data_IF_479884185405
#
_entry.id   IF_479884185405
#
_cell.length_a   1.000
_cell.length_b   1.000
_cell.length_c   1.000
_cell.angle_alpha   90.00
_cell.angle_beta   90.00
_cell.angle_gamma   90.00
#
_symmetry.space_group_name_H-M   'P 1'
#
loop_
_entity.id
_entity.type
_entity.pdbx_description
1 polymer ?
#
# COMPACT_ATOMS: atom_id res chain seq x y z
N UNK A 1 -24.25 7.94 16.82
CA UNK A 1 -22.94 8.46 15.79
C UNK A 1 -23.63 8.19 14.71
N UNK A 2 -23.96 8.45 13.23
CA UNK A 2 -24.07 8.36 12.40
C UNK A 2 -22.84 7.67 11.58
N UNK A 3 -23.29 7.08 10.81
CA UNK A 3 -22.09 5.80 10.14
C UNK A 3 -21.61 7.00 8.97
N UNK A 4 -20.40 6.90 8.66
CA UNK A 4 -19.97 7.43 7.34
C UNK A 4 -20.39 7.23 5.87
N UNK A 5 -20.09 7.76 5.28
CA UNK A 5 -20.74 7.48 3.80
C UNK A 5 -20.44 6.47 3.50
N UNK A 6 -20.46 5.43 2.82
CA UNK A 6 -20.23 3.93 2.30
C UNK A 6 -19.06 4.63 0.57
N UNK A 7 -18.25 3.26 0.88
CA UNK A 7 -16.66 3.97 0.17
C UNK A 7 -17.25 3.46 -1.35
N UNK A 8 -18.19 2.82 -1.42
CA UNK A 8 -18.43 1.81 -2.94
C UNK A 8 -17.54 0.91 -3.38
N UNK A 9 -16.85 0.40 -2.24
CA UNK A 9 -15.76 -0.56 -2.40
C UNK A 9 -16.07 -1.64 -2.16
N UNK A 10 -15.85 -3.24 -2.30
CA UNK A 10 -16.52 -4.11 -1.62
C UNK A 10 -14.99 -5.27 -1.92
N UNK A 11 -15.20 -5.83 -0.30
CA UNK A 11 -13.89 -6.94 -0.40
C UNK A 11 -14.68 -8.13 -0.75
N UNK A 12 -13.99 -9.02 -1.70
CA UNK A 12 -13.73 -9.84 -1.62
C UNK A 12 -12.86 -11.00 -0.73
N UNK A 13 -13.34 -12.12 -0.80
CA UNK A 13 -12.54 -13.34 -0.47
C UNK A 13 -10.69 -13.52 -0.68
N UNK A 14 -10.63 -13.26 -1.62
CA UNK A 14 -8.66 -13.05 -1.96
C UNK A 14 -8.52 -11.86 -1.43
N UNK A 15 -9.03 -10.70 -1.07
CA UNK A 15 -8.61 -9.86 0.02
C UNK A 15 -8.92 -9.40 1.12
N UNK A 16 -9.50 -10.78 1.65
CA UNK A 16 -10.04 -11.09 3.15
C UNK A 16 -8.72 -12.23 3.83
N UNK A 17 -8.02 -12.65 2.18
CA UNK A 17 -7.07 -13.51 2.62
C UNK A 17 -5.87 -12.54 2.79
N UNK A 18 -5.58 -11.66 2.05
CA UNK A 18 -4.41 -10.83 1.94
C UNK A 18 -4.75 -9.53 3.20
N UNK A 19 -5.95 -9.35 3.74
CA UNK A 19 -6.05 -8.56 4.72
C UNK A 19 -5.85 -9.39 6.20
N UNK A 20 -6.20 -10.60 6.53
CA UNK A 20 -5.75 -11.63 7.64
C UNK A 20 -4.39 -12.01 7.72
N UNK A 21 -4.18 -11.97 6.21
CA UNK A 21 -2.31 -12.47 6.21
C UNK A 21 -1.10 -10.55 6.53
N UNK A 22 -1.84 -9.78 6.25
CA UNK A 22 -1.49 -8.22 7.13
C UNK A 22 -1.67 -8.19 8.48
N UNK A 23 -2.97 -8.64 9.12
CA UNK A 23 -3.19 -8.71 10.48
C UNK A 23 -2.23 -9.73 10.88
N UNK A 24 -2.31 -10.59 10.53
CA UNK A 24 -1.05 -11.80 11.16
C UNK A 24 0.71 -11.64 11.31
N UNK A 25 0.89 -10.66 9.99
CA UNK A 25 1.91 -9.59 10.36
C UNK A 25 2.50 -8.72 11.38
N UNK A 26 1.04 -8.37 11.82
CA UNK A 26 1.00 -6.90 13.05
C UNK A 26 0.76 -5.86 12.87
N UNK A 27 0.19 -5.57 11.22
CA UNK A 27 -0.12 -4.44 10.35
C UNK A 27 -1.14 -3.45 11.36
N UNK A 28 -1.36 -2.15 11.38
CA UNK A 28 -2.72 -1.56 11.81
C UNK A 28 -3.63 -1.36 10.97
N UNK A 29 -4.54 -2.11 11.55
CA UNK A 29 -6.11 -1.88 10.86
C UNK A 29 -6.34 0.00 10.03
N UNK A 30 -5.90 1.04 10.31
CA UNK A 30 -5.99 2.01 9.59
C UNK A 30 -5.12 1.72 8.46
N UNK A 31 -3.94 1.22 8.71
CA UNK A 31 -2.65 1.53 6.99
C UNK A 31 -3.50 -0.06 6.05
N UNK A 32 -4.01 -1.06 6.82
CA UNK A 32 -4.92 -2.49 6.31
C UNK A 32 -5.84 -1.69 5.31
N UNK A 33 -6.92 -0.80 5.92
CA UNK A 33 -8.20 -0.40 5.31
C UNK A 33 -7.54 0.81 4.50
N UNK A 34 -6.60 1.24 4.51
CA UNK A 34 -6.01 2.40 4.09
C UNK A 34 -5.57 1.53 2.29
N UNK A 35 -5.06 0.61 2.44
CA UNK A 35 -4.62 -0.13 0.95
C UNK A 35 -5.71 -0.59 0.11
N UNK A 36 -6.90 -1.30 0.75
CA UNK A 36 -7.91 -1.47 0.60
C UNK A 36 -9.04 -0.43 0.04
N UNK A 37 -8.73 0.71 0.57
CA UNK A 37 -9.47 1.80 0.38
C UNK A 37 -11.14 1.87 1.21
N UNK A 38 -10.99 1.08 1.93
CA UNK A 38 -12.02 1.13 3.18
C UNK A 38 -11.91 1.29 4.33
N UNK A 39 -12.83 1.25 4.82
CA UNK A 39 -13.01 1.78 6.65
C UNK A 39 -12.35 0.41 7.23
N UNK A 40 -12.60 0.82 8.42
CA UNK A 40 -11.55 -0.15 9.78
C UNK A 40 -12.68 -1.29 10.16
N UNK A 41 -13.92 -0.64 10.01
CA UNK A 41 -15.37 -1.58 10.11
C UNK A 41 -14.81 -2.91 9.15
N UNK A 42 -14.90 -2.76 7.96
CA UNK A 42 -14.31 -3.83 6.65
C UNK A 42 -13.49 -4.42 7.50
N UNK A 43 -12.33 -4.21 8.10
CA UNK A 43 -10.93 -4.54 8.54
C UNK A 43 -11.76 -5.75 9.80
N UNK A 44 -12.70 -5.32 10.16
CA UNK A 44 -12.64 -5.84 11.81
C UNK A 44 -13.97 -7.37 11.35
N UNK A 45 -14.59 -7.28 10.40
CA UNK A 45 -15.86 -8.28 9.63
C UNK A 45 -14.70 -9.32 9.14
N UNK A 46 -13.44 -8.88 8.56
CA UNK A 46 -12.59 -9.62 8.57
C UNK A 46 -11.99 -10.54 9.20
N UNK A 47 -11.77 -10.16 10.11
CA UNK A 47 -11.29 -10.36 11.55
C UNK A 47 -12.33 -11.44 12.09
N UNK A 48 -13.69 -11.31 12.27
CA UNK A 48 -14.31 -11.93 12.46
C UNK A 48 -14.83 -12.69 12.01
N UNK A 49 -14.56 -13.15 11.05
CA UNK A 49 -14.90 -14.41 10.14
C UNK A 49 -15.85 -13.92 9.21
N UNK A 50 -16.48 -13.21 8.73
CA UNK A 50 -17.69 -12.80 7.97
C UNK A 50 -17.50 -13.50 6.53
N UNK A 51 -16.17 -13.69 6.28
CA UNK A 51 -15.64 -13.98 4.71
C UNK A 51 -15.66 -15.57 4.56
N UNK A 52 -16.08 -16.20 6.30
CA UNK A 52 -15.50 -18.11 5.81
C UNK A 52 -13.88 -18.28 6.64
N UNK A 53 -13.64 -19.44 6.77
CA UNK A 53 -12.95 -19.88 6.82
C UNK A 53 -11.61 -20.16 6.02
N UNK A 54 -10.73 -18.66 5.65
CA UNK A 54 -9.86 -18.51 4.91
C UNK A 54 -8.58 -18.89 5.41
N UNK A 55 -7.25 -19.63 4.41
CA UNK A 55 -6.38 -19.70 4.33
C UNK A 55 -5.21 -17.75 4.35
N UNK A 56 -4.82 -17.47 4.89
CA UNK A 56 -4.24 -16.64 5.11
C UNK A 56 -3.02 -16.69 3.74
N UNK A 57 -3.09 -15.24 3.22
CA UNK A 57 -2.21 -14.84 1.91
C UNK A 57 -0.43 -15.41 2.66
N UNK A 58 0.37 -15.86 1.75
CA UNK A 58 1.76 -16.11 2.67
C UNK A 58 1.70 -14.73 2.56
N UNK A 59 3.75 -14.32 2.95
CA UNK A 59 4.02 -13.44 3.20
C UNK A 59 4.85 -12.31 2.05
N UNK A 60 5.11 -12.84 1.02
CA UNK A 60 5.10 -12.72 -0.42
C UNK A 60 4.59 -11.85 -1.24
N UNK A 61 2.94 -12.38 -0.80
CA UNK A 61 2.14 -12.02 -1.53
C UNK A 61 1.40 -10.51 -0.82
N UNK A 62 1.68 -10.83 0.48
CA UNK A 62 1.48 -9.17 0.91
C UNK A 62 1.97 -7.70 0.08
N UNK A 63 1.00 -6.36 0.43
CA UNK A 63 1.66 -5.68 0.29
C UNK A 63 3.14 -4.85 1.37
N UNK A 64 3.36 -4.01 1.28
CA UNK A 64 4.60 -3.17 2.23
C UNK A 64 4.25 -2.78 3.40
N UNK A 65 4.02 -3.48 4.39
CA UNK A 65 3.51 -2.44 5.52
C UNK A 65 3.92 -1.16 5.83
N UNK A 66 3.12 -0.43 6.09
CA UNK A 66 2.83 0.84 6.33
C UNK A 66 1.67 1.30 5.29
N UNK A 67 1.83 2.84 5.91
CA UNK A 67 0.62 3.56 4.98
C UNK A 67 0.66 3.76 3.36
N UNK A 68 0.18 3.25 2.95
CA UNK A 68 0.19 3.32 1.06
C UNK A 68 0.14 5.20 0.64
N UNK A 69 -0.19 5.61 1.73
CA UNK A 69 -0.52 7.36 1.32
C UNK A 69 0.65 7.70 1.21
N UNK A 70 1.76 7.38 2.30
CA UNK A 70 2.38 8.44 2.37
C UNK A 70 4.39 7.88 1.67
N UNK A 71 3.70 6.23 1.54
CA UNK A 71 4.92 5.61 0.26
C UNK A 71 4.34 6.53 -1.17
N UNK A 72 3.12 6.57 -1.31
CA UNK A 72 2.70 7.01 -2.65
C UNK A 72 3.04 8.33 -3.01
N UNK A 73 3.30 9.27 -1.87
CA UNK A 73 3.63 10.84 -1.66
C UNK A 73 5.10 10.75 -2.35
N UNK A 74 6.00 9.83 -1.45
CA UNK A 74 7.36 9.65 -1.82
C UNK A 74 7.71 8.99 -3.53
N UNK A 75 7.21 8.42 -4.15
CA UNK A 75 7.04 8.04 -5.42
C UNK A 75 7.01 8.97 -5.95
N UNK A 76 5.99 9.96 -5.68
CA UNK A 76 5.40 10.76 -7.11
C UNK A 76 6.47 12.35 -6.77
N UNK A 77 6.86 12.47 -5.67
CA UNK A 77 7.88 13.47 -5.34
C UNK A 77 9.46 12.70 -6.20
N UNK A 78 9.92 11.64 -5.99
CA UNK A 78 10.90 11.32 -6.88
C UNK A 78 10.78 11.31 -8.23
N UNK A 79 9.08 10.90 -8.62
CA UNK A 79 9.15 10.93 -10.02
C UNK A 79 9.15 12.45 -10.83
N UNK A 80 8.74 13.21 -9.88
CA UNK A 80 8.79 14.80 -10.40
C UNK A 80 10.08 15.34 -10.39
N UNK A 81 11.26 14.79 -9.45
CA UNK A 81 12.33 14.71 -9.92
C UNK A 81 12.95 14.29 -10.69
N UNK A 82 12.58 13.29 -11.03
CA UNK A 82 13.00 12.18 -12.00
C UNK A 82 12.92 13.28 -13.70
N UNK A 83 11.68 13.74 -13.50
CA UNK A 83 10.97 14.47 -15.06
C UNK A 83 12.18 15.45 -14.98
N UNK A 84 12.32 16.59 -13.63
CA UNK A 84 13.29 18.00 -13.64
C UNK A 84 14.59 17.20 -14.82
N UNK A 85 15.40 16.07 -13.82
CA UNK A 85 16.34 15.91 -14.24
C UNK A 85 16.08 15.68 -15.43
N UNK A 86 15.44 15.00 -16.49
CA UNK A 86 15.72 14.88 -17.52
C UNK A 86 15.07 15.69 -18.49
N UNK A 87 14.18 16.98 -18.22
CA UNK A 87 14.38 17.85 -18.69
C UNK A 87 15.06 19.11 -18.72
N UNK A 88 15.99 19.40 -17.80
CA UNK A 88 17.35 19.88 -17.64
C UNK A 88 18.19 19.33 -18.52
N UNK A 89 18.38 18.20 -19.11
CA UNK A 89 19.46 17.32 -19.75
C UNK A 89 20.86 17.35 -19.26
N UNK A 90 21.67 16.92 -20.01
CA UNK A 90 22.72 16.78 -19.73
C UNK A 90 23.20 15.08 -19.61
N UNK A 91 25.02 14.71 -19.76
CA UNK A 91 25.33 13.39 -19.93
C UNK A 91 24.72 12.58 -19.36
N UNK A 92 24.56 12.62 -18.06
CA UNK A 92 24.63 11.73 -16.88
C UNK A 92 22.65 11.69 -16.40
N UNK A 93 21.82 12.49 -17.25
CA UNK A 93 20.39 13.50 -16.68
C UNK A 93 19.49 11.94 -16.65
N UNK A 94 19.60 10.45 -17.51
CA UNK A 94 18.81 9.51 -17.68
C UNK A 94 19.37 8.87 -16.53
N UNK A 95 20.85 8.53 -16.19
CA UNK A 95 21.17 7.69 -14.89
C UNK A 95 20.57 8.31 -13.82
N UNK A 96 20.71 9.53 -13.72
CA UNK A 96 19.89 10.17 -12.16
C UNK A 96 18.99 10.02 -11.69
N UNK A 97 17.93 10.18 -12.89
CA UNK A 97 16.80 9.68 -13.19
C UNK A 97 15.99 8.52 -12.51
N UNK A 98 17.31 7.54 -13.29
CA UNK A 98 16.71 6.03 -12.97
C UNK A 98 16.91 5.82 -11.56
N UNK A 99 18.38 6.36 -11.39
CA UNK A 99 19.04 6.21 -9.88
C UNK A 99 17.99 6.58 -8.96
N UNK A 100 16.78 7.84 -9.22
CA UNK A 100 16.00 8.17 -7.97
C UNK A 100 14.86 7.30 -7.74
N UNK A 101 14.58 7.41 -9.50
CA UNK A 101 13.20 6.42 -9.52
C UNK A 101 13.67 5.17 -8.85
N UNK A 102 14.55 4.02 -8.86
CA UNK A 102 15.11 2.78 -8.49
C UNK A 102 15.20 2.92 -6.74
N UNK A 103 15.54 4.03 -6.05
CA UNK A 103 15.75 4.05 -4.75
C UNK A 103 14.62 4.46 -4.21
N UNK A 104 13.31 5.24 -4.97
CA UNK A 104 12.32 5.60 -4.42
C UNK A 104 10.90 4.04 -4.56
N UNK A 105 11.77 3.45 -5.66
CA UNK A 105 10.45 1.77 -5.97
C UNK A 105 11.28 1.03 -4.48
N UNK A 106 12.61 0.86 -4.19
CA UNK A 106 13.06 0.22 -2.98
C UNK A 106 12.72 0.47 -1.90
N UNK A 107 11.99 1.96 -1.57
CA UNK A 107 11.66 2.29 -0.48
C UNK A 107 10.52 2.31 -0.04
N UNK A 108 9.50 2.30 -1.17
CA UNK A 108 8.04 1.67 -1.12
C UNK A 108 8.16 0.44 -0.98
N UNK A 109 8.20 -0.57 -1.32
CA UNK A 109 8.28 -2.18 -1.07
C UNK A 109 9.55 -2.45 0.18
N UNK A 110 9.83 -1.51 1.19
CA UNK A 110 10.33 -2.09 2.28
C UNK A 110 9.25 -1.36 3.29
N UNK A 111 8.91 -3.15 4.87
CA UNK A 111 7.78 -2.50 5.02
C UNK A 111 8.51 -1.62 5.97
N UNK A 112 7.51 -0.49 6.78
CA UNK A 112 7.83 0.43 7.58
C UNK A 112 6.55 0.42 8.75
N UNK A 113 7.30 0.49 10.26
CA UNK A 113 6.92 0.80 11.69
C UNK A 113 5.74 2.06 12.01
#
# INVERSE_FOLDING_TARGET
MARGKASGISLYKSDARVILGMVARGDRDHDIAAWFGVNQGRIAEVKSGEYGDLEMAPAHDLPPSGPPGIKGRRIREAIRKAFTLIEEGGESAMEAALTEIKAAAVKFDTNET
#
